data_IF_274109120416
#
_entry.id   IF_274109120416
#
_cell.length_a   1.000
_cell.length_b   1.000
_cell.length_c   1.000
_cell.angle_alpha   90.00
_cell.angle_beta   90.00
_cell.angle_gamma   90.00
#
_symmetry.space_group_name_H-M   'P 1'
#
loop_
_entity.id
_entity.type
_entity.pdbx_description
1 polymer ?
#
# COMPACT_ATOMS: atom_id res chain seq x y z
N UNK A 1 -9.52 17.03 46.97
CA UNK A 1 -10.28 16.81 45.95
C UNK A 1 -9.68 15.86 45.12
N UNK A 2 -9.98 14.29 44.44
CA UNK A 2 -9.01 14.10 44.05
C UNK A 2 -9.48 13.76 42.47
N UNK A 3 -8.65 14.46 41.44
CA UNK A 3 -8.88 14.11 39.88
C UNK A 3 -9.14 12.49 39.74
N UNK A 4 -10.11 12.18 38.74
CA UNK A 4 -9.69 10.79 38.14
C UNK A 4 -9.13 10.79 37.14
N UNK A 5 -8.19 10.19 37.12
CA UNK A 5 -7.22 10.40 36.05
C UNK A 5 -8.15 9.28 34.90
N UNK A 6 -9.09 9.94 34.13
CA UNK A 6 -9.35 9.82 32.40
C UNK A 6 -8.11 9.52 31.45
N UNK A 7 -7.98 8.06 31.54
CA UNK A 7 -7.03 7.55 30.26
C UNK A 7 -7.52 7.57 29.22
N UNK A 8 -7.69 8.22 28.13
CA UNK A 8 -7.57 8.58 27.16
C UNK A 8 -6.97 7.32 26.33
N UNK A 9 -7.67 6.48 25.99
CA UNK A 9 -6.80 5.00 25.31
C UNK A 9 -7.22 5.35 23.60
N UNK A 10 -6.49 6.35 22.77
CA UNK A 10 -6.65 6.25 21.18
C UNK A 10 -5.88 5.06 21.23
N UNK A 11 -7.07 4.06 20.28
CA UNK A 11 -7.20 2.85 19.56
C UNK A 11 -6.91 2.99 18.39
N UNK A 12 -5.42 3.00 17.80
CA UNK A 12 -4.76 4.00 17.00
C UNK A 12 -4.99 2.19 15.91
N UNK A 13 -5.98 2.15 15.30
CA UNK A 13 -6.23 0.67 14.04
C UNK A 13 -5.17 0.91 13.12
N UNK A 14 -4.37 0.35 13.30
CA UNK A 14 -3.32 0.61 12.09
C UNK A 14 -3.80 -0.37 11.18
N UNK A 15 -4.49 -0.27 9.79
CA UNK A 15 -4.85 -0.65 9.01
C UNK A 15 -3.63 -1.42 8.20
N UNK A 16 -3.60 -2.60 8.16
CA UNK A 16 -2.45 -3.36 7.47
C UNK A 16 -2.93 -3.82 6.10
N UNK A 17 -2.76 -2.63 5.19
CA UNK A 17 -3.01 -2.68 3.97
C UNK A 17 -1.92 -3.63 3.39
N UNK A 18 -2.83 -4.83 3.39
CA UNK A 18 -2.03 -5.67 2.38
C UNK A 18 -0.97 -5.02 0.88
N UNK A 19 0.06 -5.21 0.66
CA UNK A 19 0.82 -4.05 -0.51
C UNK A 19 1.57 -5.25 -1.27
N UNK A 20 1.59 -5.54 -2.54
CA UNK A 20 2.37 -6.67 -3.15
C UNK A 20 3.26 -5.90 -3.96
N UNK A 21 4.69 -6.18 -4.00
CA UNK A 21 5.55 -5.97 -4.43
C UNK A 21 5.88 -6.23 -6.25
N UNK A 22 5.80 -5.22 -7.06
CA UNK A 22 5.57 -5.16 -8.40
C UNK A 22 7.10 -4.60 -9.35
N UNK A 23 7.53 -5.49 -10.32
CA UNK A 23 8.74 -5.03 -11.00
C UNK A 23 8.08 -4.29 -11.72
N UNK A 24 8.81 -2.69 -12.31
CA UNK A 24 8.36 -2.17 -13.23
C UNK A 24 8.98 -2.65 -14.40
N UNK A 25 8.62 -2.92 -15.95
CA UNK A 25 9.55 -3.42 -16.81
C UNK A 25 10.39 -2.57 -17.66
N UNK A 26 9.15 -1.46 -17.81
CA UNK A 26 10.20 -0.09 -18.31
C UNK A 26 11.73 0.38 -17.64
N UNK A 27 11.31 0.04 -16.54
CA UNK A 27 13.16 0.61 -15.43
C UNK A 27 13.63 -0.02 -14.50
N UNK A 28 12.36 -1.42 -13.95
CA UNK A 28 13.35 -2.81 -13.02
C UNK A 28 13.16 -2.27 -11.82
N UNK A 29 12.57 -1.01 -11.62
CA UNK A 29 12.09 -0.81 -10.33
C UNK A 29 10.69 -1.77 -9.25
N UNK A 30 11.65 -2.06 -8.17
CA UNK A 30 10.17 -2.80 -7.35
C UNK A 30 9.41 -1.35 -6.39
N UNK A 31 8.45 -1.95 -6.54
CA UNK A 31 7.12 -1.15 -5.87
C UNK A 31 6.15 -1.79 -5.43
N UNK A 32 5.63 -1.23 -4.23
CA UNK A 32 5.01 -2.01 -3.25
C UNK A 32 3.33 -1.29 -4.03
N UNK A 33 2.39 -1.74 -4.82
CA UNK A 33 1.18 -1.84 -5.47
C UNK A 33 -0.15 -2.55 -4.15
N UNK A 34 -0.89 -1.40 -3.83
CA UNK A 34 -1.93 -2.11 -2.88
C UNK A 34 -2.70 -3.28 -3.56
N UNK A 35 -3.32 -4.64 -2.91
CA UNK A 35 -3.51 -5.25 -3.40
C UNK A 35 -5.16 -5.50 -4.28
N UNK A 36 -5.38 -4.30 -4.20
CA UNK A 36 -6.87 -3.66 -4.52
C UNK A 36 -6.49 -2.97 -5.85
N UNK A 37 -4.88 -2.47 -6.50
CA UNK A 37 -4.67 -1.73 -7.12
C UNK A 37 -3.93 -3.14 -8.13
N UNK A 38 -4.04 -4.09 -7.88
CA UNK A 38 -3.04 -5.17 -8.45
C UNK A 38 -4.42 -5.74 -9.78
N UNK A 39 -5.33 -5.46 -10.07
CA UNK A 39 -6.16 -5.86 -10.57
C UNK A 39 -6.12 -4.57 -11.40
N UNK A 40 -5.51 -3.89 -11.78
CA UNK A 40 -5.45 -2.30 -12.43
C UNK A 40 -4.16 -1.86 -13.03
N UNK A 41 -3.97 -1.58 -14.10
CA UNK A 41 -2.69 -0.94 -14.66
C UNK A 41 -1.83 0.42 -13.97
N UNK A 42 -1.26 0.08 -13.21
CA UNK A 42 -0.49 1.24 -11.89
C UNK A 42 0.58 2.22 -12.60
N UNK A 43 0.89 2.77 -12.84
CA UNK A 43 2.18 4.00 -13.57
C UNK A 43 3.29 3.53 -12.27
N UNK A 44 4.29 3.70 -12.80
CA UNK A 44 5.57 3.13 -12.71
C UNK A 44 6.08 4.69 -12.04
N UNK A 45 6.06 4.73 -10.56
CA UNK A 45 7.13 6.02 -9.64
C UNK A 45 8.37 6.60 -9.98
N UNK A 46 8.81 5.54 -10.59
CA UNK A 46 10.11 6.30 -11.08
C UNK A 46 10.04 6.42 -12.79
N UNK A 47 9.52 5.69 -13.39
CA UNK A 47 9.10 6.15 -15.11
C UNK A 47 8.23 6.67 -15.91
N UNK A 48 6.72 6.60 -15.00
CA UNK A 48 5.63 6.47 -15.44
C UNK A 48 5.28 5.39 -16.31
N UNK A 49 5.79 4.32 -17.05
CA UNK A 49 5.23 3.76 -17.41
C UNK A 49 4.43 2.55 -16.65
N UNK A 50 3.23 2.35 -17.64
CA UNK A 50 2.40 1.44 -16.94
C UNK A 50 2.24 -0.16 -16.64
N UNK A 51 2.21 -0.52 -15.57
CA UNK A 51 2.58 -1.41 -14.99
C UNK A 51 1.70 -2.63 -15.05
N UNK A 52 1.32 -3.57 -16.43
CA UNK A 52 0.15 -4.08 -16.77
C UNK A 52 -0.34 -5.00 -15.48
N UNK A 53 -1.44 -5.25 -15.24
CA UNK A 53 -2.11 -6.56 -14.15
C UNK A 53 -1.20 -7.77 -14.31
N UNK A 54 -0.73 -8.09 -13.24
CA UNK A 54 -0.33 -9.67 -12.87
C UNK A 54 -1.43 -10.71 -13.03
N UNK A 55 -1.94 -10.85 -14.04
CA UNK A 55 -3.07 -11.32 -14.24
C UNK A 55 -2.70 -12.67 -13.67
N UNK A 56 -3.36 -13.68 -12.85
CA UNK A 56 -2.78 -14.75 -12.50
C UNK A 56 -3.17 -15.71 -13.54
N UNK A 57 -2.41 -16.34 -14.39
CA UNK A 57 -1.96 -17.79 -14.82
C UNK A 57 -2.10 -18.73 -14.24
#
# INVERSE_FOLDING_TARGET
MRIPMVHFFAAGASAVQKALERVCPGCGLQQKVATHQLTETVPCKQCGTPMPRKENA
#
